data_IF_737870893247
#
_entry.id   IF_737870893247
#
_cell.length_a   1.000
_cell.length_b   1.000
_cell.length_c   1.000
_cell.angle_alpha   90.00
_cell.angle_beta   90.00
_cell.angle_gamma   90.00
#
_symmetry.space_group_name_H-M   'P 1'
#
loop_
_entity.id
_entity.type
_entity.pdbx_description
1 polymer ?
#
# COMPACT_ATOMS: atom_id res chain seq x y z
N UNK A 1 -36.63 -70.23 38.14
CA UNK A 1 -35.67 -70.42 36.65
C UNK A 1 -36.44 -69.51 35.66
N UNK A 2 -35.33 -68.82 34.92
CA UNK A 2 -35.41 -67.29 34.53
C UNK A 2 -35.67 -66.13 34.45
N UNK A 3 -34.49 -65.29 35.33
CA UNK A 3 -34.11 -63.96 35.28
C UNK A 3 -33.12 -63.92 35.16
N UNK A 4 -32.11 -63.58 33.88
CA UNK A 4 -31.00 -63.02 33.99
C UNK A 4 -30.66 -63.36 32.13
N UNK A 5 -31.26 -61.93 32.00
CA UNK A 5 -31.17 -61.13 30.66
C UNK A 5 -31.84 -59.67 30.29
N UNK A 6 -31.48 -59.30 31.64
CA UNK A 6 -32.17 -57.20 31.00
C UNK A 6 -30.81 -56.29 31.75
N UNK A 7 -29.92 -56.45 32.03
CA UNK A 7 -29.18 -55.31 32.29
C UNK A 7 -27.81 -54.89 31.51
N UNK A 8 -27.38 -56.45 30.51
CA UNK A 8 -26.53 -56.00 29.30
C UNK A 8 -26.84 -54.95 28.39
N UNK A 9 -27.86 -54.74 28.22
CA UNK A 9 -28.34 -53.90 27.22
C UNK A 9 -28.48 -52.35 27.42
N UNK A 10 -28.45 -52.00 28.76
CA UNK A 10 -29.16 -50.25 28.81
C UNK A 10 -27.88 -49.50 28.52
N UNK A 11 -26.44 -50.12 29.40
CA UNK A 11 -25.30 -49.26 29.55
C UNK A 11 -24.16 -48.68 27.81
N UNK A 12 -24.41 -50.38 27.00
CA UNK A 12 -24.37 -49.84 25.99
C UNK A 12 -24.52 -49.21 25.17
N UNK A 13 -26.00 -48.74 25.00
CA UNK A 13 -26.63 -47.50 23.91
C UNK A 13 -26.59 -46.19 24.84
N UNK A 14 -26.46 -46.27 26.53
CA UNK A 14 -26.26 -44.79 26.87
C UNK A 14 -24.48 -44.84 26.21
N UNK A 15 -23.56 -45.51 26.15
CA UNK A 15 -22.33 -45.00 26.04
C UNK A 15 -21.90 -44.60 24.32
N UNK A 16 -22.92 -45.27 23.46
CA UNK A 16 -22.67 -45.18 22.01
C UNK A 16 -23.50 -43.49 21.88
N UNK A 17 -24.42 -43.27 22.34
CA UNK A 17 -25.39 -42.22 22.37
C UNK A 17 -24.65 -41.14 22.60
N UNK A 18 -23.81 -41.14 23.47
CA UNK A 18 -22.93 -39.91 23.95
C UNK A 18 -21.78 -39.75 23.16
N UNK A 19 -21.42 -40.85 22.31
CA UNK A 19 -20.04 -41.16 21.46
C UNK A 19 -20.45 -40.24 20.02
N UNK A 20 -22.02 -40.44 19.64
CA UNK A 20 -21.87 -40.10 18.34
C UNK A 20 -22.55 -38.87 18.56
N UNK A 21 -23.23 -38.76 19.31
CA UNK A 21 -23.83 -36.57 20.15
C UNK A 21 -22.24 -35.77 19.58
N UNK A 22 -21.28 -36.53 20.58
CA UNK A 22 -20.16 -35.92 20.69
C UNK A 22 -19.33 -35.53 19.28
N UNK A 23 -19.47 -36.79 18.72
CA UNK A 23 -18.95 -36.49 17.00
C UNK A 23 -19.59 -35.45 16.04
N UNK A 24 -20.61 -35.45 16.30
CA UNK A 24 -21.89 -35.27 15.85
C UNK A 24 -21.84 -33.15 16.03
N UNK A 25 -21.24 -33.19 16.87
CA UNK A 25 -21.78 -31.73 17.99
C UNK A 25 -19.83 -30.93 17.21
N UNK A 26 -18.93 -31.79 17.18
CA UNK A 26 -17.54 -31.72 16.60
C UNK A 26 -17.64 -31.64 15.23
N UNK A 27 -17.96 -32.57 14.86
CA UNK A 27 -18.31 -31.67 13.04
C UNK A 27 -19.16 -30.81 12.71
N UNK A 28 -20.72 -30.59 13.27
CA UNK A 28 -21.11 -29.43 13.03
C UNK A 28 -20.32 -28.33 13.62
N UNK A 29 -19.70 -28.15 14.40
CA UNK A 29 -18.69 -26.90 15.26
C UNK A 29 -17.65 -26.77 14.00
N UNK A 30 -16.84 -27.70 13.31
CA UNK A 30 -15.93 -27.81 12.89
C UNK A 30 -16.66 -26.88 11.32
N UNK A 31 -17.63 -27.79 11.35
CA UNK A 31 -18.31 -27.36 9.58
C UNK A 31 -19.07 -25.72 9.47
N UNK A 32 -19.18 -25.63 11.04
CA UNK A 32 -19.73 -23.84 11.29
C UNK A 32 -18.57 -23.07 11.33
N UNK A 33 -17.42 -23.83 11.50
CA UNK A 33 -16.52 -22.95 11.73
C UNK A 33 -15.60 -22.52 10.37
N UNK A 34 -15.61 -23.47 9.57
CA UNK A 34 -15.18 -23.36 8.08
C UNK A 34 -15.96 -22.69 6.84
N UNK A 35 -17.61 -22.79 8.01
CA UNK A 35 -18.45 -21.86 6.81
C UNK A 35 -18.49 -20.51 7.68
N UNK A 36 -17.78 -20.05 8.61
CA UNK A 36 -17.90 -18.68 9.39
C UNK A 36 -16.38 -17.85 8.87
N UNK A 37 -15.33 -19.23 8.44
CA UNK A 37 -14.51 -18.82 8.00
C UNK A 37 -14.51 -18.34 6.56
N UNK A 38 -15.13 -19.00 6.11
CA UNK A 38 -15.65 -18.05 4.18
C UNK A 38 -16.64 -17.24 4.31
N UNK A 39 -16.74 -16.66 5.11
CA UNK A 39 -18.28 -15.56 5.41
C UNK A 39 -17.27 -14.28 5.73
N UNK A 40 -16.15 -14.64 6.61
CA UNK A 40 -15.06 -13.40 6.48
C UNK A 40 -14.26 -12.87 5.46
N UNK A 41 -14.66 -13.28 4.09
CA UNK A 41 -14.62 -12.24 3.04
C UNK A 41 -15.08 -10.85 3.90
N UNK A 42 -14.05 -9.93 4.39
CA UNK A 42 -14.56 -8.70 4.57
C UNK A 42 -14.51 -8.09 3.24
N UNK A 43 -15.83 -7.77 2.79
CA UNK A 43 -15.77 -7.06 1.15
C UNK A 43 -14.76 -6.11 1.54
N UNK A 44 -13.58 -6.27 0.69
CA UNK A 44 -12.97 -5.19 0.80
C UNK A 44 -13.16 -4.30 -0.64
N UNK A 45 -13.74 -3.24 -0.36
CA UNK A 45 -14.33 -1.99 -1.12
C UNK A 45 -13.52 -2.49 -2.24
N UNK A 46 -14.38 -2.62 -3.43
CA UNK A 46 -13.46 -2.85 -5.07
C UNK A 46 -13.21 -1.64 -5.61
N UNK A 47 -11.85 -1.70 -5.27
CA UNK A 47 -11.13 0.19 -6.53
C UNK A 47 -11.99 -0.65 -7.94
N UNK A 48 -12.54 0.99 -8.09
CA UNK A 48 -13.58 1.27 -9.44
C UNK A 48 -12.46 1.91 -10.26
N UNK A 49 -12.42 1.80 -11.41
CA UNK A 49 -11.54 2.70 -12.52
C UNK A 49 -12.27 2.66 -13.45
N UNK A 50 -12.03 4.13 -13.65
CA UNK A 50 -12.69 4.56 -15.04
C UNK A 50 -11.43 4.72 -16.05
N UNK A 51 -11.37 4.29 -17.37
CA UNK A 51 -10.65 4.84 -18.60
C UNK A 51 -11.20 5.02 -19.55
N UNK A 52 -10.86 6.69 -19.46
CA UNK A 52 -11.18 7.59 -20.52
C UNK A 52 -10.21 7.83 -21.47
N UNK A 53 -10.45 7.27 -22.97
CA UNK A 53 -9.55 7.18 -24.37
C UNK A 53 -10.21 8.33 -25.01
N UNK A 54 -9.38 8.83 -26.24
CA UNK A 54 -9.63 8.96 -27.52
C UNK A 54 -10.88 8.08 -28.45
N UNK A 55 -11.25 8.36 -29.07
CA UNK A 55 -11.99 7.52 -30.02
C UNK A 55 -10.69 6.83 -31.17
N UNK A 56 -11.25 5.69 -32.37
CA UNK A 56 -10.36 5.23 -33.35
C UNK A 56 -10.64 5.71 -34.35
N UNK A 57 -11.77 6.97 -34.52
CA UNK A 57 -12.67 7.60 -35.86
C UNK A 57 -11.14 8.52 -36.34
N UNK A 58 -11.47 7.95 -37.52
CA UNK A 58 -10.12 8.46 -38.45
C UNK A 58 -8.99 8.08 -38.80
N UNK A 59 -8.94 7.16 -37.67
CA UNK A 59 -7.13 6.84 -37.81
C UNK A 59 -6.48 5.73 -39.11
N UNK A 60 -5.36 5.80 -39.38
CA UNK A 60 -5.13 4.66 -40.10
C UNK A 60 -5.07 3.57 -39.59
N UNK A 61 -5.28 2.44 -40.82
CA UNK A 61 -5.42 0.80 -40.30
C UNK A 61 -4.57 0.49 -38.94
N UNK A 62 -3.02 0.96 -39.15
CA UNK A 62 -2.25 0.76 -38.23
C UNK A 62 -2.14 1.63 -36.99
N UNK A 63 -2.56 2.93 -37.05
CA UNK A 63 -2.47 3.50 -35.56
C UNK A 63 -3.82 3.02 -34.89
N UNK A 64 -5.34 2.69 -35.61
CA UNK A 64 -6.28 2.12 -35.06
C UNK A 64 -5.87 0.28 -34.18
N UNK A 65 -4.90 -0.33 -34.98
CA UNK A 65 -4.49 -1.48 -34.56
C UNK A 65 -4.08 -0.89 -33.15
N UNK A 66 -2.85 0.25 -33.09
CA UNK A 66 -2.36 0.01 -32.23
C UNK A 66 -2.84 0.61 -31.22
N UNK A 67 -3.50 1.86 -31.57
CA UNK A 67 -3.97 2.34 -29.97
C UNK A 67 -5.48 1.32 -29.75
N UNK A 68 -6.46 0.98 -30.66
CA UNK A 68 -6.94 -0.43 -29.64
C UNK A 68 -6.64 -1.06 -29.27
N UNK A 69 -5.19 -1.56 -29.31
CA UNK A 69 -4.58 -2.78 -28.67
C UNK A 69 -4.04 -2.07 -27.17
N UNK A 70 -3.72 -0.62 -27.40
CA UNK A 70 -3.26 0.30 -25.94
C UNK A 70 -4.68 0.01 -25.42
N UNK A 71 -5.49 0.38 -25.95
CA UNK A 71 -6.91 0.56 -24.51
C UNK A 71 -6.96 -0.84 -24.29
N UNK A 72 -7.05 -1.80 -24.95
CA UNK A 72 -7.65 -3.02 -24.27
C UNK A 72 -6.64 -3.72 -23.32
N UNK A 73 -5.14 -3.68 -23.35
CA UNK A 73 -4.15 -3.54 -22.62
C UNK A 73 -4.47 -3.06 -21.33
N UNK A 74 -4.81 -2.08 -21.10
CA UNK A 74 -5.16 -1.00 -20.33
C UNK A 74 -6.26 -1.35 -19.53
N UNK A 75 -6.87 -2.04 -20.29
CA UNK A 75 -8.67 -2.49 -19.36
C UNK A 75 -7.85 -3.98 -18.86
N UNK A 76 -7.40 -4.93 -19.64
CA UNK A 76 -6.90 -5.94 -18.83
C UNK A 76 -5.59 -5.77 -18.13
N UNK A 77 -4.75 -5.05 -17.73
CA UNK A 77 -4.07 -4.80 -16.24
C UNK A 77 -4.76 -4.29 -15.31
N UNK A 78 -5.92 -3.74 -15.33
CA UNK A 78 -6.71 -2.56 -14.54
C UNK A 78 -7.48 -4.01 -13.91
N UNK A 79 -8.14 -4.64 -14.98
CA UNK A 79 -8.68 -5.80 -14.37
C UNK A 79 -8.69 -7.03 -14.05
N UNK A 80 -7.56 -7.33 -14.17
CA UNK A 80 -6.54 -8.37 -13.84
C UNK A 80 -6.25 -8.15 -12.00
N UNK A 81 -6.18 -7.04 -11.92
CA UNK A 81 -5.83 -6.49 -10.40
C UNK A 81 -7.35 -6.40 -9.46
N UNK A 82 -7.98 -5.63 -10.14
CA UNK A 82 -9.48 -5.12 -9.60
C UNK A 82 -10.43 -5.83 -9.52
N UNK A 83 -10.46 -6.78 -11.00
CA UNK A 83 -11.71 -7.72 -11.21
C UNK A 83 -12.69 -7.05 -12.73
N UNK A 84 -12.46 -7.25 -13.55
CA UNK A 84 -13.10 -7.13 -14.57
C UNK A 84 -14.71 -6.06 -14.43
N UNK A 85 -15.31 -6.20 -13.70
CA UNK A 85 -16.97 -6.11 -13.35
C UNK A 85 -16.49 -4.47 -12.46
N UNK A 86 -14.99 -4.22 -12.59
CA UNK A 86 -14.65 -2.96 -11.86
C UNK A 86 -13.87 -1.81 -12.77
N UNK A 87 -14.00 -2.32 -13.92
CA UNK A 87 -13.52 -1.50 -14.69
C UNK A 87 -14.37 -0.65 -16.05
N UNK A 88 -14.32 0.44 -16.16
CA UNK A 88 -15.37 1.06 -17.29
C UNK A 88 -14.11 2.09 -18.17
N UNK A 89 -14.72 1.41 -19.56
CA UNK A 89 -13.73 2.45 -20.60
C UNK A 89 -14.60 2.91 -21.67
N UNK A 90 -14.41 4.50 -21.72
CA UNK A 90 -15.04 5.22 -22.40
C UNK A 90 -14.31 5.72 -23.69
N UNK A 91 -14.24 5.53 -24.94
CA UNK A 91 -13.73 5.87 -25.35
C UNK A 91 -14.31 7.62 -26.59
N UNK A 92 -14.20 8.77 -25.42
CA UNK A 92 -15.03 10.08 -25.46
C UNK A 92 -14.46 10.93 -25.73
N UNK A 93 -13.30 10.92 -25.33
CA UNK A 93 -11.84 12.66 -24.66
C UNK A 93 -11.89 13.67 -25.83
N UNK A 94 -12.18 12.96 -27.26
CA UNK A 94 -11.88 14.02 -28.80
C UNK A 94 -13.00 13.88 -29.10
N UNK A 95 -14.36 13.75 -28.48
CA UNK A 95 -16.00 13.99 -28.33
C UNK A 95 -16.73 15.22 -27.67
N UNK A 96 -16.26 16.53 -28.46
CA UNK A 96 -16.93 17.16 -27.70
C UNK A 96 -18.15 17.67 -26.70
N UNK A 97 -18.18 17.82 -25.74
CA UNK A 97 -19.45 17.89 -24.35
C UNK A 97 -19.57 16.72 -23.89
N UNK A 98 -18.70 15.51 -24.34
CA UNK A 98 -19.22 13.87 -23.78
C UNK A 98 -18.40 13.56 -22.43
N UNK A 99 -17.91 14.32 -22.11
CA UNK A 99 -17.25 14.60 -20.23
C UNK A 99 -18.36 15.70 -19.33
N UNK A 100 -18.02 14.84 -18.45
CA UNK A 100 -19.54 15.76 -17.53
C UNK A 100 -18.88 15.44 -16.30
N UNK A 101 -19.56 16.19 -15.34
CA UNK A 101 -19.50 15.65 -13.71
C UNK A 101 -20.08 14.46 -13.30
N UNK A 102 -21.26 14.11 -14.33
CA UNK A 102 -21.82 12.52 -14.10
C UNK A 102 -21.05 11.87 -14.74
N UNK A 103 -19.60 11.74 -16.06
CA UNK A 103 -19.12 10.75 -15.50
C UNK A 103 -18.23 10.26 -14.76
N UNK A 104 -18.02 10.98 -13.81
CA UNK A 104 -17.52 10.27 -12.52
C UNK A 104 -18.07 10.07 -11.31
N UNK A 105 -19.48 10.28 -11.62
CA UNK A 105 -19.89 10.06 -9.98
C UNK A 105 -21.47 9.57 -10.62
N UNK A 106 -21.82 9.20 -11.60
CA UNK A 106 -23.10 8.15 -12.13
C UNK A 106 -22.63 6.80 -11.93
N UNK A 107 -23.53 5.80 -11.42
CA UNK A 107 -23.67 4.42 -12.04
C UNK A 107 -22.93 3.98 -13.32
N UNK A 108 -21.67 3.50 -13.84
CA UNK A 108 -21.34 2.36 -12.34
C UNK A 108 -20.87 3.24 -11.50
N UNK A 109 -20.00 4.52 -11.60
CA UNK A 109 -19.27 5.01 -10.68
C UNK A 109 -20.29 4.97 -9.30
N UNK A 110 -19.59 5.65 -8.09
CA UNK A 110 -18.37 6.35 -7.90
C UNK A 110 -16.73 5.84 -9.05
N UNK A 111 -15.85 6.21 -9.00
CA UNK A 111 -14.72 5.61 -9.40
C UNK A 111 -13.34 6.30 -8.09
N UNK A 112 -12.89 5.50 -8.02
CA UNK A 112 -11.38 5.58 -6.96
C UNK A 112 -10.60 6.26 -7.83
N UNK A 113 -10.48 5.38 -8.82
CA UNK A 113 -9.25 5.83 -10.34
C UNK A 113 -9.43 6.15 -11.57
N UNK A 114 -9.35 7.33 -12.09
CA UNK A 114 -9.28 7.70 -13.74
C UNK A 114 -8.32 7.53 -14.34
N UNK A 115 -8.43 7.07 -15.16
CA UNK A 115 -7.12 6.93 -16.24
C UNK A 115 -7.29 7.87 -17.50
N UNK A 116 -6.61 8.59 -18.17
CA UNK A 116 -6.60 9.21 -19.26
C UNK A 116 -5.71 8.27 -20.35
N UNK A 117 -6.38 8.30 -21.44
CA UNK A 117 -5.22 7.40 -22.49
C UNK A 117 -6.04 8.01 -23.73
N UNK A 118 -4.69 8.90 -24.06
CA UNK A 118 -4.29 9.39 -25.54
C UNK A 118 -3.04 9.34 -26.40
N UNK A 119 -3.38 9.45 -27.33
CA UNK A 119 -1.96 9.23 -28.17
C UNK A 119 -1.96 9.96 -29.89
N UNK A 120 -3.19 9.52 -30.82
CA UNK A 120 -3.32 9.71 -32.52
C UNK A 120 -4.04 10.92 -32.47
N UNK A 121 -5.00 11.04 -31.79
CA UNK A 121 -6.10 12.00 -31.51
C UNK A 121 -5.71 13.30 -30.16
N UNK A 122 -6.50 14.37 -30.94
CA UNK A 122 -6.26 15.77 -29.80
C UNK A 122 -7.56 15.65 -29.03
N UNK A 123 -7.15 15.83 -27.49
CA UNK A 123 -8.17 15.50 -26.52
C UNK A 123 -9.36 16.67 -26.81
N UNK A 124 -10.35 16.81 -26.53
CA UNK A 124 -11.26 17.94 -26.74
C UNK A 124 -11.14 18.48 -25.08
N UNK A 125 -11.08 20.50 -25.42
CA UNK A 125 -10.42 21.11 -24.06
C UNK A 125 -11.50 21.03 -23.52
N UNK A 126 -12.81 21.00 -23.93
CA UNK A 126 -14.28 21.08 -22.99
C UNK A 126 -13.73 19.77 -22.05
N UNK A 127 -13.71 18.69 -22.43
CA UNK A 127 -13.78 17.64 -21.86
C UNK A 127 -12.54 17.82 -20.84
N UNK A 128 -11.34 17.82 -21.13
CA UNK A 128 -10.16 18.39 -20.26
C UNK A 128 -10.54 19.19 -19.42
N UNK A 129 -11.35 20.23 -19.29
CA UNK A 129 -11.08 20.91 -17.93
C UNK A 129 -12.34 20.70 -16.86
N UNK A 130 -13.54 19.63 -17.95
CA UNK A 130 -13.93 18.96 -16.65
C UNK A 130 -13.30 17.46 -16.36
N UNK A 131 -12.26 17.19 -16.98
CA UNK A 131 -10.88 16.19 -16.44
C UNK A 131 -10.49 17.39 -14.77
N UNK A 132 -9.98 18.48 -15.70
CA UNK A 132 -9.50 19.11 -14.16
C UNK A 132 -10.68 19.59 -13.16
N UNK A 133 -11.54 19.52 -13.16
CA UNK A 133 -12.66 20.33 -12.54
C UNK A 133 -12.82 19.20 -11.59
N UNK A 134 -12.61 18.05 -12.18
CA UNK A 134 -12.73 16.18 -11.32
C UNK A 134 -11.48 16.08 -10.51
N UNK A 135 -10.59 16.34 -11.30
CA UNK A 135 -9.44 16.61 -10.35
C UNK A 135 -10.05 17.58 -9.14
N UNK A 136 -9.50 18.91 -9.32
CA UNK A 136 -10.26 19.70 -8.32
C UNK A 136 -10.34 19.69 -6.89
N UNK A 137 -11.85 19.21 -7.41
CA UNK A 137 -13.03 18.65 -6.64
C UNK A 137 -12.98 17.41 -6.10
N UNK A 138 -11.68 16.42 -6.59
CA UNK A 138 -11.49 15.26 -5.78
C UNK A 138 -13.09 14.05 -6.21
N UNK A 139 -13.35 14.25 -7.28
CA UNK A 139 -14.25 13.34 -7.47
C UNK A 139 -13.57 12.11 -7.88
N UNK A 140 -12.46 11.72 -7.86
CA UNK A 140 -11.91 10.27 -7.53
C UNK A 140 -10.55 10.42 -6.85
N UNK A 141 -9.98 9.47 -6.11
CA UNK A 141 -8.54 9.37 -5.52
C UNK A 141 -7.89 10.02 -6.20
N UNK A 142 -7.63 9.30 -7.33
CA UNK A 142 -6.22 9.62 -8.60
C UNK A 142 -6.75 9.52 -9.76
N UNK A 143 -5.89 10.65 -10.30
CA UNK A 143 -5.84 10.76 -12.05
C UNK A 143 -4.72 9.92 -12.30
N UNK A 144 -4.82 9.27 -13.07
CA UNK A 144 -3.58 8.25 -13.86
C UNK A 144 -3.59 9.05 -15.46
N UNK A 145 -2.61 10.00 -15.78
CA UNK A 145 -2.36 10.47 -16.94
C UNK A 145 -1.35 9.22 -18.10
N UNK A 146 -1.95 8.72 -18.95
CA UNK A 146 -1.00 7.91 -19.97
C UNK A 146 -1.24 8.94 -21.32
N UNK A 147 -0.93 9.93 -21.34
CA UNK A 147 -0.74 10.72 -22.73
C UNK A 147 0.15 10.89 -23.39
N UNK A 148 -0.32 10.38 -24.67
CA UNK A 148 1.65 10.58 -25.38
C UNK A 148 1.92 11.53 -25.90
N UNK A 149 2.81 11.93 -26.19
CA UNK A 149 3.99 13.05 -26.50
C UNK A 149 4.09 13.47 -27.92
N UNK A 150 4.05 11.99 -28.80
CA UNK A 150 4.58 11.82 -30.10
C UNK A 150 4.10 12.57 -31.33
N UNK A 151 2.34 12.44 -31.01
CA UNK A 151 1.31 11.98 -31.99
C UNK A 151 0.49 12.56 -32.05
N UNK A 152 -0.16 13.51 -31.05
CA UNK A 152 -1.23 14.62 -31.31
C UNK A 152 -0.67 15.90 -30.35
N UNK A 153 -1.02 16.98 -30.79
CA UNK A 153 -0.28 18.38 -30.55
C UNK A 153 -0.68 18.90 -29.09
N UNK A 154 -1.74 18.61 -28.85
CA UNK A 154 -2.25 18.91 -27.08
C UNK A 154 -1.98 18.02 -25.65
N UNK A 155 -2.03 16.59 -26.09
CA UNK A 155 -2.32 15.93 -25.53
C UNK A 155 -1.50 15.81 -24.43
N UNK A 156 0.29 16.07 -24.50
CA UNK A 156 0.90 16.20 -23.37
C UNK A 156 0.85 17.43 -22.28
N UNK A 157 0.56 18.21 -23.70
CA UNK A 157 0.32 19.73 -22.78
C UNK A 157 -0.42 20.06 -22.01
N UNK A 158 -1.90 19.36 -22.50
CA UNK A 158 -2.87 19.18 -21.29
C UNK A 158 -2.42 19.04 -20.22
N UNK A 159 -1.91 17.64 -20.35
CA UNK A 159 -1.24 16.91 -18.86
C UNK A 159 0.13 18.09 -18.38
N UNK A 160 0.37 18.77 -18.49
CA UNK A 160 1.75 19.44 -18.49
C UNK A 160 0.78 21.00 -17.60
N UNK A 161 0.07 21.04 -17.97
CA UNK A 161 -0.97 22.43 -17.90
C UNK A 161 -2.15 21.80 -16.30
N UNK A 162 -2.19 20.94 -16.31
CA UNK A 162 -3.21 19.69 -15.84
C UNK A 162 -2.16 20.10 -14.25
N UNK A 163 -0.67 19.56 -14.83
CA UNK A 163 0.07 19.37 -13.11
C UNK A 163 0.48 20.75 -12.73
N UNK A 164 0.73 22.01 -13.85
CA UNK A 164 1.03 23.57 -13.12
C UNK A 164 0.03 23.86 -12.61
N UNK A 165 -1.36 23.64 -12.91
CA UNK A 165 -2.77 24.56 -12.48
C UNK A 165 -2.91 23.74 -10.94
N UNK A 166 -2.89 22.12 -10.78
CA UNK A 166 -3.25 21.37 -9.65
C UNK A 166 -1.80 22.32 -8.44
N UNK A 167 -0.46 21.95 -9.08
CA UNK A 167 0.43 22.38 -8.55
C UNK A 167 1.26 23.69 -7.98
N UNK A 168 0.62 24.68 -8.74
CA UNK A 168 1.73 25.84 -9.12
C UNK A 168 3.22 25.68 -9.31
N UNK A 169 3.64 24.79 -10.28
CA UNK A 169 4.61 24.30 -10.39
C UNK A 169 4.93 24.85 -11.90
N UNK A 170 6.17 24.89 -12.44
CA UNK A 170 6.42 25.06 -13.53
C UNK A 170 6.91 24.99 -14.70
N UNK A 171 6.03 23.32 -14.92
CA UNK A 171 6.92 22.16 -15.42
C UNK A 171 6.10 22.76 -17.18
N UNK A 172 7.60 22.68 -17.95
CA UNK A 172 7.70 22.55 -19.45
C UNK A 172 7.95 21.46 -19.83
N UNK A 173 7.37 21.82 -22.00
CA UNK A 173 7.49 20.28 -22.30
C UNK A 173 9.33 20.59 -22.69
N UNK A 174 9.84 19.54 -22.56
CA UNK A 174 11.05 19.20 -23.19
C UNK A 174 11.45 18.32 -24.61
N UNK A 175 12.45 18.10 -24.98
CA UNK A 175 12.58 17.66 -26.10
C UNK A 175 11.98 16.47 -26.44
N UNK A 176 11.33 16.25 -28.14
CA UNK A 176 10.66 14.89 -28.12
C UNK A 176 11.58 14.08 -28.77
N UNK A 177 11.37 12.22 -27.91
CA UNK A 177 12.59 11.74 -28.07
C UNK A 177 12.09 10.23 -29.09
N UNK A 178 12.61 10.27 -30.21
CA UNK A 178 12.05 9.54 -31.17
C UNK A 178 12.40 7.84 -31.08
N UNK A 179 12.47 7.53 -29.81
CA UNK A 179 13.45 6.31 -30.32
C UNK A 179 12.57 5.30 -28.34
N UNK A 180 12.79 3.98 -28.40
CA UNK A 180 12.45 3.33 -27.11
C UNK A 180 13.63 3.48 -26.21
N UNK A 181 13.00 3.15 -25.01
CA UNK A 181 14.42 3.99 -24.37
C UNK A 181 14.03 3.06 -22.92
N UNK A 182 14.62 2.66 -22.31
CA UNK A 182 14.48 2.40 -20.72
C UNK A 182 14.71 3.49 -19.61
N UNK A 183 13.46 3.90 -18.78
CA UNK A 183 13.46 4.88 -17.84
C UNK A 183 13.26 4.56 -16.59
N UNK A 184 14.78 5.22 -15.75
CA UNK A 184 14.82 4.10 -14.66
C UNK A 184 14.05 5.02 -13.46
N UNK A 185 13.63 4.68 -12.26
CA UNK A 185 12.79 4.89 -11.46
C UNK A 185 13.33 5.69 -10.82
N UNK A 186 13.11 6.90 -10.36
CA UNK A 186 13.76 7.57 -9.18
C UNK A 186 13.05 6.69 -7.82
N UNK A 187 14.71 6.35 -7.27
CA UNK A 187 14.33 5.50 -6.10
C UNK A 187 14.75 6.31 -4.78
N UNK A 188 14.59 7.83 -4.81
CA UNK A 188 14.96 9.19 -3.47
C UNK A 188 13.54 9.62 -3.13
N UNK A 189 12.71 9.12 -4.45
CA UNK A 189 11.36 9.66 -3.93
C UNK A 189 10.07 8.62 -2.96
N UNK A 190 9.49 9.08 -1.82
CA UNK A 190 8.71 7.90 -1.21
C UNK A 190 7.71 6.78 -1.86
N UNK A 191 7.44 7.41 -2.86
CA UNK A 191 6.16 6.82 -3.46
C UNK A 191 7.12 5.43 -4.54
N UNK A 192 8.51 5.36 -4.65
CA UNK A 192 8.67 4.65 -5.66
C UNK A 192 9.34 2.99 -4.74
N UNK A 193 8.90 3.05 -3.74
CA UNK A 193 8.80 1.15 -3.70
C UNK A 193 7.31 0.73 -4.23
N UNK A 194 6.71 1.35 -4.50
CA UNK A 194 5.06 1.02 -5.60
C UNK A 194 5.53 0.68 -6.81
N UNK A 195 6.55 0.88 -7.21
CA UNK A 195 7.27 0.62 -8.37
C UNK A 195 8.35 0.05 -9.07
N UNK A 196 9.02 -0.08 -7.58
CA UNK A 196 10.00 -1.41 -8.05
C UNK A 196 9.86 -2.58 -9.19
N UNK A 197 8.81 -3.38 -8.82
CA UNK A 197 8.37 -4.26 -10.35
C UNK A 197 8.50 -3.42 -11.62
N UNK A 198 8.61 -2.02 -11.79
CA UNK A 198 8.54 -1.42 -13.13
C UNK A 198 9.62 -0.27 -13.09
N UNK A 199 10.45 -0.65 -12.60
CA UNK A 199 12.01 -0.18 -12.50
C UNK A 199 13.01 -1.56 -13.60
N UNK A 200 13.98 -0.68 -15.33
CA UNK A 200 13.02 0.63 -15.33
C UNK A 200 11.88 0.19 -15.99
N UNK A 201 11.33 1.61 -16.35
CA UNK A 201 9.94 1.78 -17.34
C UNK A 201 10.55 1.56 -18.61
N UNK A 202 10.15 0.60 -19.60
CA UNK A 202 9.88 1.08 -20.53
C UNK A 202 9.08 1.85 -21.77
N UNK A 203 9.72 2.34 -22.10
CA UNK A 203 8.99 3.23 -22.95
C UNK A 203 9.34 3.63 -24.63
N UNK A 204 8.19 4.42 -25.24
CA UNK A 204 8.66 4.69 -27.12
C UNK A 204 8.90 5.88 -27.29
N UNK A 205 8.31 6.41 -28.14
CA UNK A 205 8.28 7.59 -29.00
C UNK A 205 7.40 8.82 -28.08
N UNK A 206 8.14 10.17 -27.44
CA UNK A 206 7.37 10.38 -26.23
C UNK A 206 8.09 11.87 -26.53
N UNK A 207 7.81 12.60 -25.73
CA UNK A 207 7.57 13.95 -25.47
C UNK A 207 8.19 14.19 -23.92
N UNK A 208 9.20 14.58 -23.23
CA UNK A 208 9.49 14.62 -22.27
C UNK A 208 9.07 15.97 -21.33
N UNK A 209 8.91 15.92 -19.99
CA UNK A 209 8.95 17.06 -18.96
C UNK A 209 10.38 17.66 -18.62
N UNK A 210 10.09 18.83 -18.88
CA UNK A 210 11.45 19.80 -18.02
C UNK A 210 10.58 20.60 -16.81
N UNK A 211 12.09 21.16 -16.28
CA UNK A 211 11.58 21.92 -14.90
C UNK A 211 10.90 20.97 -13.93
N UNK A 212 10.70 19.65 -13.77
CA UNK A 212 9.72 19.07 -12.69
C UNK A 212 10.73 18.79 -11.33
N UNK A 213 10.37 19.08 -10.17
CA UNK A 213 10.68 19.65 -8.77
C UNK A 213 10.89 18.00 -8.41
N UNK A 214 11.95 17.86 -8.43
CA UNK A 214 13.32 16.06 -8.11
C UNK A 214 12.14 15.52 -7.19
N UNK A 215 11.72 15.80 -6.63
CA UNK A 215 10.88 14.96 -5.64
C UNK A 215 9.59 14.47 -6.16
N UNK A 216 9.27 15.01 -7.21
CA UNK A 216 7.74 14.66 -8.03
C UNK A 216 8.61 13.97 -9.14
N UNK A 217 9.53 13.94 -9.49
CA UNK A 217 9.93 13.69 -10.93
C UNK A 217 10.10 11.95 -10.36
N UNK A 218 9.07 11.16 -11.16
CA UNK A 218 8.73 9.42 -10.81
C UNK A 218 10.06 8.69 -11.63
N UNK A 219 10.10 8.71 -12.86
CA UNK A 219 10.73 8.27 -13.67
C UNK A 219 12.18 9.80 -14.53
N UNK A 220 13.01 8.53 -14.73
CA UNK A 220 14.20 9.82 -15.10
C UNK A 220 14.32 9.31 -16.80
N UNK A 221 15.27 10.69 -16.88
CA UNK A 221 16.06 10.41 -18.15
C UNK A 221 16.60 9.03 -18.16
N UNK A 222 16.83 8.29 -19.16
CA UNK A 222 18.23 7.40 -19.46
C UNK A 222 19.69 7.73 -18.65
N UNK A 223 20.41 7.44 -18.26
CA UNK A 223 21.44 7.38 -17.56
C UNK A 223 21.35 8.58 -16.62
N UNK A 224 20.41 9.35 -16.17
CA UNK A 224 20.40 10.03 -15.35
C UNK A 224 21.05 9.74 -13.74
N UNK A 225 21.59 10.57 -13.45
CA UNK A 225 22.27 9.97 -11.75
C UNK A 225 21.12 10.96 -10.89
N UNK A 226 20.68 9.78 -10.14
CA UNK A 226 19.95 10.15 -8.90
C UNK A 226 20.06 11.64 -8.54
N UNK A 227 19.55 12.53 -8.73
CA UNK A 227 19.80 14.08 -8.08
C UNK A 227 19.51 13.95 -6.75
N UNK A 228 20.54 14.85 -6.20
CA UNK A 228 20.20 15.01 -4.28
C UNK A 228 18.56 15.70 -4.44
N UNK A 229 18.23 15.83 -3.38
CA UNK A 229 16.47 16.06 -3.23
C UNK A 229 16.84 17.92 -3.57
N UNK A 230 16.20 18.72 -3.90
CA UNK A 230 16.20 20.17 -4.28
C UNK A 230 16.03 20.83 -5.81
N UNK A 231 16.73 20.52 -6.71
CA UNK A 231 17.12 20.90 -8.09
C UNK A 231 15.87 20.34 -8.96
N UNK A 232 15.20 21.34 -9.64
CA UNK A 232 14.64 20.62 -10.41
C UNK A 232 15.21 20.16 -11.76
N UNK A 233 14.16 19.07 -12.67
CA UNK A 233 14.55 17.81 -13.44
C UNK A 233 14.16 17.78 -14.72
N UNK A 234 15.01 17.93 -15.57
CA UNK A 234 15.28 17.82 -17.50
C UNK A 234 14.48 16.51 -17.76
N UNK A 235 13.86 16.10 -18.98
CA UNK A 235 13.98 14.97 -19.68
C UNK A 235 13.04 13.65 -18.74
N UNK A 236 12.36 14.44 -17.57
CA UNK A 236 11.24 13.42 -17.00
C UNK A 236 10.12 12.80 -17.82
N UNK A 237 10.20 11.59 -17.43
CA UNK A 237 9.03 11.21 -18.21
C UNK A 237 8.16 10.62 -17.84
N UNK A 238 8.02 10.40 -16.31
CA UNK A 238 7.01 10.45 -15.50
C UNK A 238 7.22 11.05 -13.99
N UNK A 239 5.60 11.82 -13.71
CA UNK A 239 5.62 12.80 -12.48
C UNK A 239 4.72 12.04 -11.55
N UNK A 240 4.66 12.30 -10.40
CA UNK A 240 3.98 11.71 -9.22
C UNK A 240 3.69 13.42 -8.37
N UNK A 241 2.17 13.59 -8.06
CA UNK A 241 1.73 14.38 -7.48
C UNK A 241 0.80 14.23 -5.94
N UNK A 242 1.02 14.20 -5.10
CA UNK A 242 0.41 13.77 -3.62
C UNK A 242 -0.43 14.54 -3.70
N UNK A 243 -1.83 13.57 -2.94
CA UNK A 243 -3.06 14.96 -2.33
C UNK A 243 -2.54 15.90 -2.04
N UNK A 244 -1.64 16.82 -1.21
CA UNK A 244 -0.90 17.38 -0.54
C UNK A 244 -0.70 18.42 -1.13
N UNK A 245 -0.34 18.49 -2.54
CA UNK A 245 0.46 19.32 -3.44
C UNK A 245 -0.29 19.62 -4.33
N UNK A 246 -1.69 18.70 -4.31
CA UNK A 246 -2.96 19.05 -5.34
C UNK A 246 -3.89 19.86 -5.27
N UNK A 247 -4.14 21.09 -5.46
CA UNK A 247 -4.69 21.92 -5.25
C UNK A 247 -4.78 22.64 -3.65
N UNK A 248 -3.30 22.57 -3.19
CA UNK A 248 -3.16 22.89 -2.02
C UNK A 248 -3.71 21.78 -0.74
N UNK A 249 -3.94 20.17 -1.54
CA UNK A 249 -4.51 19.54 -0.58
C UNK A 249 -6.20 19.24 -0.56
N UNK A 250 -6.06 20.18 -1.74
CA UNK A 250 -8.28 19.91 -1.93
C UNK A 250 -8.30 18.94 -3.24
N UNK A 251 -7.15 18.48 -3.80
CA UNK A 251 -7.01 17.66 -5.43
C UNK A 251 -6.98 16.57 -5.20
N UNK A 252 -7.51 15.41 -5.86
CA UNK A 252 -6.67 14.29 -6.04
C UNK A 252 -5.52 14.31 -6.56
N UNK A 253 -5.21 13.01 -6.10
CA UNK A 253 -3.23 12.56 -6.54
C UNK A 253 -3.52 12.34 -8.08
N UNK A 254 -2.08 12.59 -8.19
CA UNK A 254 -1.91 12.72 -9.87
C UNK A 254 -0.63 11.83 -10.35
N UNK A 255 -0.88 10.99 -11.32
CA UNK A 255 -0.01 10.12 -11.93
C UNK A 255 0.48 10.99 -13.52
N UNK A 256 1.38 11.41 -14.03
CA UNK A 256 1.68 11.65 -15.66
C UNK A 256 2.85 10.70 -15.93
N UNK A 257 2.65 10.17 -17.21
CA UNK A 257 3.35 9.88 -17.93
C UNK A 257 3.16 9.70 -19.26
N UNK A 258 4.45 10.70 -19.85
CA UNK A 258 4.58 11.46 -21.52
C UNK A 258 4.00 10.35 -22.20
N UNK A 259 3.82 8.94 -21.69
CA UNK A 259 3.88 8.21 -23.10
C UNK A 259 2.59 7.38 -22.76
N UNK A 260 1.91 6.65 -23.69
CA UNK A 260 0.72 6.13 -24.14
C UNK A 260 1.60 4.63 -24.33
N UNK A 261 2.35 4.30 -25.65
CA UNK A 261 2.95 3.34 -26.10
C UNK A 261 3.88 2.33 -24.73
N UNK A 262 3.52 2.82 -23.66
CA UNK A 262 3.79 1.67 -22.93
C UNK A 262 2.72 0.30 -22.07
N UNK A 263 1.29 0.91 -23.24
CA UNK A 263 0.05 0.09 -23.33
C UNK A 263 0.00 -0.20 -24.57
N UNK A 264 0.76 0.16 -25.42
CA UNK A 264 0.38 -0.45 -27.21
C UNK A 264 1.66 -1.32 -26.97
N UNK A 265 1.25 -1.90 -28.27
CA UNK A 265 1.69 -3.31 -28.88
C UNK A 265 2.90 -3.07 -29.77
N UNK A 266 3.42 -2.34 -29.42
CA UNK A 266 4.80 -2.29 -30.15
C UNK A 266 5.89 -2.50 -29.34
N UNK A 267 6.44 -4.15 -29.84
CA UNK A 267 7.19 -4.64 -29.47
C UNK A 267 8.02 -3.71 -29.34
N UNK A 268 9.77 -3.91 -28.25
CA UNK A 268 9.34 -4.91 -26.92
C UNK A 268 8.90 -3.56 -25.57
N UNK A 269 8.00 -3.09 -26.11
CA UNK A 269 7.11 -1.63 -25.20
C UNK A 269 6.52 -2.62 -24.06
N UNK A 270 5.26 -3.05 -24.49
CA UNK A 270 4.46 -3.19 -23.74
C UNK A 270 4.73 -4.92 -23.18
N UNK A 271 5.09 -5.78 -23.78
CA UNK A 271 5.48 -6.65 -23.17
C UNK A 271 6.78 -6.50 -21.84
N UNK A 272 7.60 -5.78 -21.90
CA UNK A 272 8.61 -5.49 -20.65
C UNK A 272 7.76 -4.90 -19.44
N UNK A 273 6.40 -4.04 -19.57
CA UNK A 273 5.63 -3.24 -18.82
C UNK A 273 4.55 -4.11 -17.98
N UNK A 274 3.99 -5.25 -19.09
CA UNK A 274 3.18 -6.23 -19.12
C UNK A 274 2.58 -6.99 -17.53
N UNK A 275 1.90 -6.72 -17.03
CA UNK A 275 1.01 -7.11 -15.45
C UNK A 275 2.28 -6.66 -14.26
N UNK A 276 2.23 -5.26 -14.25
CA UNK A 276 3.63 -4.70 -13.80
C UNK A 276 2.67 -3.02 -13.29
N UNK A 277 2.44 -2.99 -14.71
CA UNK A 277 1.30 -1.53 -14.56
C UNK A 277 0.34 -1.34 -13.58
N UNK A 278 -0.80 -2.20 -13.67
CA UNK A 278 -1.68 -1.67 -12.42
C UNK A 278 -0.99 -2.09 -11.44
N UNK A 279 -0.62 -3.09 -10.57
CA UNK A 279 -0.14 -3.04 -9.37
C UNK A 279 0.34 -2.10 -8.58
N UNK A 280 1.79 -1.62 -9.92
CA UNK A 280 2.48 -0.16 -9.25
C UNK A 280 1.36 0.72 -8.71
N UNK A 281 0.85 1.50 -9.60
CA UNK A 281 0.03 2.60 -10.00
C UNK A 281 -1.30 2.39 -9.01
N UNK A 282 -1.80 1.32 -8.66
CA UNK A 282 -2.82 0.94 -7.66
C UNK A 282 -2.03 0.83 -6.11
N UNK A 283 -0.99 0.36 -6.02
CA UNK A 283 -0.25 0.27 -4.79
C UNK A 283 -0.15 1.20 -4.36
N UNK A 284 0.29 2.64 -5.29
CA UNK A 284 0.68 4.06 -4.94
C UNK A 284 -0.25 4.68 -4.36
N UNK A 285 -1.45 4.57 -5.26
CA UNK A 285 -2.90 5.10 -4.85
C UNK A 285 -3.38 4.89 -3.26
N UNK A 286 -3.09 3.31 -3.06
CA UNK A 286 -3.79 3.07 -2.04
C UNK A 286 -2.55 3.74 -0.30
N UNK A 287 -0.81 3.33 -0.96
CA UNK A 287 -0.27 3.61 -0.38
C UNK A 287 0.39 5.22 0.42
N UNK A 288 0.77 5.49 -1.14
CA UNK A 288 1.17 7.15 -1.15
C UNK A 288 0.30 8.19 -1.64
N UNK A 289 -0.83 8.23 -2.12
CA UNK A 289 -1.54 9.06 -2.61
C UNK A 289 -1.66 10.18 -1.41
N UNK A 290 -1.60 10.39 0.07
CA UNK A 290 -1.56 10.42 0.94
C UNK A 290 -0.45 10.98 1.27
N UNK A 291 0.77 10.36 0.98
CA UNK A 291 2.13 10.81 1.18
C UNK A 291 2.80 12.00 0.79
N UNK A 292 1.90 12.92 1.06
CA UNK A 292 1.57 14.28 1.51
C UNK A 292 1.41 14.98 2.63
N UNK A 293 1.48 13.98 3.28
CA UNK A 293 2.02 14.24 4.93
C UNK A 293 3.04 13.58 5.52
N UNK A 294 3.19 14.26 7.03
CA UNK A 294 4.05 14.02 7.83
C UNK A 294 4.25 12.25 8.15
N UNK A 295 5.42 11.57 7.34
CA UNK A 295 4.87 9.78 8.05
C UNK A 295 5.87 9.80 8.90
N UNK A 296 4.83 9.45 9.87
CA UNK A 296 5.49 9.01 11.79
C UNK A 296 5.90 7.62 11.49
N UNK A 297 6.60 7.11 11.89
CA UNK A 297 7.46 6.03 11.79
C UNK A 297 7.10 5.37 13.94
N UNK A 298 6.25 4.49 14.31
CA UNK A 298 6.97 4.06 15.62
C UNK A 298 7.48 2.49 15.64
N UNK A 299 8.49 2.77 16.21
CA UNK A 299 9.39 1.63 16.51
C UNK A 299 9.75 1.08 18.11
N UNK A 300 9.92 -0.24 17.76
CA UNK A 300 9.62 -1.00 19.20
C UNK A 300 11.31 -1.43 19.38
N UNK A 301 12.01 -1.01 20.44
CA UNK A 301 13.42 -0.98 20.71
C UNK A 301 14.14 -1.73 22.25
N UNK A 302 14.19 -2.98 22.37
CA UNK A 302 14.14 -4.14 23.41
C UNK A 302 13.27 -4.87 23.87
N UNK A 303 11.98 -4.76 22.28
CA UNK A 303 11.21 -5.57 22.56
C UNK A 303 11.18 -7.41 22.51
N UNK A 304 9.90 -7.94 23.27
CA UNK A 304 10.18 -9.66 23.09
C UNK A 304 10.51 -9.51 21.37
N UNK A 305 10.46 -11.11 21.20
CA UNK A 305 10.56 -11.07 19.58
C UNK A 305 8.64 -11.26 19.35
N UNK A 306 8.47 -11.53 20.18
CA UNK A 306 6.85 -11.48 20.05
C UNK A 306 6.37 -9.78 19.76
N UNK A 307 6.75 -8.82 20.08
CA UNK A 307 6.48 -7.37 19.90
C UNK A 307 5.43 -7.46 21.21
N UNK A 308 5.26 -5.81 20.88
CA UNK A 308 4.00 -5.49 21.66
C UNK A 308 3.11 -5.31 20.77
N UNK A 309 1.74 -5.85 20.47
CA UNK A 309 0.49 -5.33 19.59
C UNK A 309 0.15 -4.44 20.61
N UNK A 310 -0.84 -3.34 19.27
CA UNK A 310 -1.98 -2.71 20.04
C UNK A 310 -1.48 -1.45 19.53
N UNK A 311 -2.51 -0.32 19.90
CA UNK A 311 -2.77 1.25 19.58
C UNK A 311 -1.72 2.02 19.86
N UNK A 312 -0.59 2.62 19.52
CA UNK A 312 -0.25 3.77 19.83
C UNK A 312 -0.27 4.68 18.98
N UNK A 313 -1.50 6.05 20.11
CA UNK A 313 -1.34 7.27 19.76
C UNK A 313 -0.59 8.07 20.08
N UNK A 314 -0.61 8.94 18.71
CA UNK A 314 0.39 10.90 19.33
C UNK A 314 -0.49 11.75 18.28
N UNK A 315 0.36 12.76 18.68
CA UNK A 315 0.03 14.12 18.00
C UNK A 315 0.99 14.94 17.41
N UNK A 316 0.57 15.13 16.54
CA UNK A 316 1.92 16.44 15.55
C UNK A 316 0.86 17.67 16.02
N UNK A 317 1.75 18.60 16.70
CA UNK A 317 1.30 19.94 16.79
C UNK A 317 2.47 20.86 16.38
N UNK A 318 1.72 21.56 15.12
CA UNK A 318 2.58 22.46 14.21
C UNK A 318 2.35 23.88 14.95
N UNK A 319 3.32 24.75 14.74
CA UNK A 319 3.07 26.45 15.01
C UNK A 319 1.88 27.08 14.28
N UNK A 320 2.71 26.68 12.74
CA UNK A 320 2.00 27.70 11.45
C UNK A 320 1.73 26.43 10.76
N UNK A 321 0.74 26.38 10.48
CA UNK A 321 -0.53 26.77 10.80
C UNK A 321 -0.44 26.22 12.20
N UNK A 322 -1.92 26.44 13.05
CA UNK A 322 -1.17 26.26 15.01
C UNK A 322 -2.91 25.57 14.55
N UNK A 323 -1.74 24.00 14.44
CA UNK A 323 -2.94 22.70 14.46
C UNK A 323 -2.40 21.55 15.05
N UNK A 324 -3.01 20.74 15.43
CA UNK A 324 -2.77 19.62 16.23
C UNK A 324 -3.77 18.46 15.36
N UNK A 325 -2.60 17.22 14.91
CA UNK A 325 -3.18 16.02 14.45
C UNK A 325 -3.13 14.97 15.01
N UNK A 326 -4.07 14.93 15.67
CA UNK A 326 -4.08 12.92 16.03
C UNK A 326 -4.15 12.21 15.23
N UNK A 327 -3.25 11.36 15.77
CA UNK A 327 -3.24 9.85 14.80
C UNK A 327 -2.46 8.57 15.28
N UNK A 328 -2.98 7.49 15.02
CA UNK A 328 -2.82 6.02 15.29
C UNK A 328 -1.73 4.96 14.39
N UNK A 329 -0.50 4.28 15.15
CA UNK A 329 0.06 3.63 14.76
C UNK A 329 -0.55 2.29 15.47
N UNK A 330 -0.65 1.20 14.72
CA UNK A 330 -1.45 -0.28 15.01
C UNK A 330 0.08 -1.27 15.02
N UNK A 331 0.59 -1.44 15.92
CA UNK A 331 1.43 -2.47 15.70
C UNK A 331 0.90 -4.19 16.05
N UNK A 332 1.45 -5.18 14.62
CA UNK A 332 0.16 -6.34 15.20
C UNK A 332 1.08 -7.23 15.83
N UNK A 333 1.20 -8.43 16.74
CA UNK A 333 2.45 -9.48 16.94
C UNK A 333 3.11 -9.46 15.79
N UNK A 334 5.03 -10.03 16.31
CA UNK A 334 6.11 -9.63 15.86
C UNK A 334 6.07 -8.83 14.95
N UNK A 335 5.49 -7.70 15.03
CA UNK A 335 5.66 -6.04 14.52
C UNK A 335 6.57 -5.41 15.63
N UNK A 336 7.93 -4.72 14.98
CA UNK A 336 8.29 -4.19 15.76
C UNK A 336 8.51 -2.64 15.21
N UNK A 337 8.20 -2.40 14.17
CA UNK A 337 7.82 -1.15 13.84
C UNK A 337 6.60 -0.76 12.85
N UNK A 338 6.21 0.02 12.63
CA UNK A 338 5.14 0.73 11.29
C UNK A 338 4.99 1.90 11.48
N UNK A 339 4.36 2.02 10.10
CA UNK A 339 4.34 4.14 9.90
C UNK A 339 2.51 4.26 9.49
N UNK A 340 2.28 5.56 9.73
CA UNK A 340 1.49 6.02 9.19
C UNK A 340 1.74 7.91 8.72
N UNK A 341 1.22 7.87 7.58
CA UNK A 341 0.79 9.13 7.27
C UNK A 341 -0.50 10.26 7.60
N UNK A 342 -0.01 11.06 8.55
CA UNK A 342 -0.37 12.54 9.08
C UNK A 342 -0.43 13.41 8.28
N UNK A 343 -1.62 13.95 7.64
CA UNK A 343 -2.01 15.31 7.32
C UNK A 343 -1.68 16.26 7.50
N UNK A 344 -0.43 16.47 7.41
CA UNK A 344 0.04 17.92 7.86
C UNK A 344 0.71 18.57 6.48
N UNK A 345 0.09 20.03 6.38
CA UNK A 345 0.05 20.39 5.61
C UNK A 345 1.57 21.22 5.21
N UNK A 346 2.03 20.81 3.78
CA UNK A 346 3.80 21.35 3.51
C UNK A 346 3.71 22.24 3.54
N UNK A 347 5.03 23.14 4.12
CA UNK A 347 5.31 24.18 4.91
C UNK A 347 4.97 24.55 6.75
N UNK A 348 4.32 23.73 6.99
CA UNK A 348 3.88 23.92 8.32
C UNK A 348 4.99 23.95 9.20
N UNK A 349 5.48 25.16 9.91
CA UNK A 349 6.41 25.35 11.01
C UNK A 349 6.47 24.77 12.46
N UNK A 350 7.67 24.74 12.78
CA UNK A 350 7.74 24.05 14.29
C UNK A 350 6.75 22.98 14.79
N UNK A 351 6.85 21.91 13.48
CA UNK A 351 5.87 21.15 13.61
C UNK A 351 6.35 19.61 15.15
N UNK A 352 5.61 19.72 15.90
CA UNK A 352 6.12 18.61 17.14
C UNK A 352 5.56 17.30 17.02
N UNK A 353 6.19 15.66 17.14
CA UNK A 353 5.59 14.85 17.46
C UNK A 353 5.81 14.53 18.78
N UNK A 354 4.52 13.98 19.03
CA UNK A 354 4.08 13.60 20.62
C UNK A 354 3.21 12.57 20.94
N UNK A 355 3.94 11.51 21.70
CA UNK A 355 3.19 10.20 21.97
C UNK A 355 2.16 10.77 22.92
N UNK A 356 1.01 10.18 22.56
CA UNK A 356 0.05 10.50 24.20
C UNK A 356 -0.68 8.92 24.32
N UNK A 357 -0.38 8.06 23.92
CA UNK A 357 -0.57 6.70 24.50
C UNK A 357 0.45 5.53 23.60
N UNK A 358 0.17 4.41 24.67
CA UNK A 358 0.74 3.01 24.20
C UNK A 358 0.16 2.03 25.24
N UNK A 359 0.15 0.49 24.52
CA UNK A 359 -0.14 -0.46 25.12
C UNK A 359 0.40 -0.58 26.76
N UNK A 360 -0.10 -1.54 27.28
CA UNK A 360 0.54 -1.69 28.72
C UNK A 360 1.84 -2.03 28.51
N UNK A 361 3.05 -2.22 29.34
CA UNK A 361 4.34 -2.88 29.18
C UNK A 361 4.47 -4.76 29.30
N UNK A 362 4.84 -5.26 28.55
CA UNK A 362 4.75 -6.95 28.58
C UNK A 362 5.27 -6.83 30.27
N UNK A 363 5.25 -8.00 31.06
CA UNK A 363 4.59 -8.66 32.46
C UNK A 363 6.86 -8.70 32.76
N UNK A 364 7.04 -7.96 33.67
CA UNK A 364 8.41 -8.25 34.27
C UNK A 364 9.18 -6.76 33.63
N UNK A 365 8.54 -5.90 32.54
CA UNK A 365 9.10 -4.88 32.06
C UNK A 365 8.22 -4.13 32.26
N UNK A 366 9.20 -2.48 32.10
CA UNK A 366 8.11 -1.09 31.93
C UNK A 366 8.63 -0.26 30.73
N UNK A 367 7.92 0.42 29.97
CA UNK A 367 8.11 1.35 29.31
C UNK A 367 9.53 2.25 29.41
N UNK A 368 10.35 2.75 28.72
CA UNK A 368 10.97 3.93 29.20
C UNK A 368 10.32 5.54 28.55
N UNK A 369 10.98 6.19 28.44
CA UNK A 369 10.31 7.69 28.09
C UNK A 369 10.33 7.63 26.60
N UNK A 370 9.38 7.44 25.39
CA UNK A 370 9.58 7.79 23.93
C UNK A 370 10.76 8.79 23.75
N UNK A 371 11.73 8.14 22.82
CA UNK A 371 12.91 9.19 22.33
C UNK A 371 12.22 9.29 20.54
N UNK A 372 12.25 10.95 20.23
CA UNK A 372 11.51 11.62 19.24
C UNK A 372 12.40 11.92 18.40
N UNK A 373 12.39 11.39 17.43
CA UNK A 373 12.79 12.50 15.61
C UNK A 373 11.83 12.70 15.07
N UNK A 374 12.28 14.53 15.78
CA UNK A 374 11.35 15.51 15.12
C UNK A 374 10.79 15.79 13.39
N UNK A 375 10.01 16.18 12.66
CA UNK A 375 9.94 16.62 11.53
C UNK A 375 10.91 17.59 11.03
N UNK A 376 11.47 17.63 9.73
CA UNK A 376 12.14 18.83 9.10
C UNK A 376 11.26 20.29 9.32
N UNK A 377 11.75 21.24 9.75
CA UNK A 377 11.33 22.54 9.69
C UNK A 377 11.72 23.47 8.59
N UNK A 378 10.83 23.45 7.55
CA UNK A 378 9.39 23.53 7.52
C UNK A 378 9.10 21.84 6.96
N UNK A 379 7.98 21.72 7.15
CA UNK A 379 7.67 19.98 6.62
C UNK A 379 7.79 20.20 5.45
N UNK A 380 8.79 19.79 4.84
CA UNK A 380 8.62 19.46 2.95
C UNK A 380 7.46 18.82 2.45
N UNK A 381 7.37 19.11 1.22
CA UNK A 381 6.02 19.28 0.42
C UNK A 381 6.07 17.49 0.11
N UNK A 382 7.06 16.79 0.18
CA UNK A 382 7.12 15.41 0.34
C UNK A 382 8.15 15.10 0.69
N UNK A 383 8.41 13.80 1.40
CA UNK A 383 9.52 12.89 2.21
C UNK A 383 9.57 13.42 3.84
N UNK A 384 8.27 14.23 4.01
CA UNK A 384 8.74 14.79 5.60
C UNK A 384 8.33 13.03 6.63
N UNK A 385 9.66 13.03 6.88
CA UNK A 385 9.37 11.94 7.97
C UNK A 385 9.63 12.50 9.76
N UNK A 386 8.88 11.33 10.70
CA UNK A 386 9.18 11.48 11.71
C UNK A 386 9.16 10.27 12.52
N UNK A 387 10.15 9.99 13.92
CA UNK A 387 9.78 8.73 14.58
C UNK A 387 9.43 8.87 15.89
N UNK A 388 8.91 7.88 16.63
CA UNK A 388 8.58 7.58 17.68
C UNK A 388 9.46 6.48 18.25
N UNK A 389 10.37 6.23 19.06
CA UNK A 389 11.22 5.41 19.39
C UNK A 389 10.91 4.88 21.15
N UNK A 390 9.71 3.50 21.21
CA UNK A 390 9.20 2.82 22.57
C UNK A 390 10.53 2.37 23.38
N UNK A 391 11.02 2.25 23.93
CA UNK A 391 12.32 1.25 24.63
C UNK A 391 11.03 0.88 25.69
N UNK A 392 11.93 -0.92 25.60
CA UNK A 392 11.44 -1.45 26.63
C UNK A 392 12.72 -2.29 27.26
N UNK A 393 12.60 -1.94 28.80
CA UNK A 393 13.65 -2.30 30.01
C UNK A 393 12.60 -3.41 30.38
N UNK A 394 13.46 -4.35 30.78
CA UNK A 394 13.40 -5.43 31.95
C UNK A 394 13.18 -4.92 33.15
N UNK A 395 12.32 -4.63 34.07
CA UNK A 395 12.12 -4.53 35.30
C UNK A 395 13.38 -5.14 36.02
N UNK A 396 14.39 -4.37 36.66
CA UNK A 396 14.94 -5.03 37.86
C UNK A 396 14.14 -5.35 38.92
N UNK A 397 12.93 -5.49 38.80
CA UNK A 397 11.84 -5.92 39.87
C UNK A 397 12.67 -7.50 40.61
N UNK A 398 12.96 -7.20 41.79
CA UNK A 398 14.10 -8.59 42.61
C UNK A 398 13.33 -9.70 42.09
N UNK A 399 14.75 -10.16 41.38
CA UNK A 399 14.33 -11.19 41.27
C UNK A 399 14.11 -12.11 42.46
N UNK A 400 12.70 -12.73 42.76
CA UNK A 400 12.06 -13.23 44.34
C UNK A 400 13.10 -14.19 44.15
N UNK A 401 13.91 -14.42 45.37
CA UNK A 401 14.67 -15.56 45.95
C UNK A 401 13.99 -16.63 45.07
N UNK A 402 14.25 -17.48 44.15
CA UNK A 402 13.84 -18.86 44.27
C UNK A 402 13.37 -19.23 45.48
N UNK A 403 12.20 -19.88 45.98
CA UNK A 403 11.97 -20.27 47.40
C UNK A 403 12.76 -21.21 46.99
N UNK A 404 14.09 -21.27 47.80
CA UNK A 404 15.21 -22.34 48.27
C UNK A 404 14.40 -23.52 48.37
N UNK A 405 14.25 -24.49 47.24
CA UNK A 405 12.72 -25.53 47.96
C UNK A 405 13.30 -26.29 49.53
N UNK A 406 13.35 -26.40 49.84
CA UNK A 406 13.28 -26.78 51.12
C UNK A 406 14.49 -28.16 50.94
N UNK A 407 15.81 -28.02 51.70
CA UNK A 407 16.74 -29.01 51.43
C UNK A 407 16.04 -30.51 51.58
N UNK A 408 14.79 -30.90 51.81
CA UNK A 408 14.42 -31.84 51.39
C UNK A 408 13.65 -32.45 50.04
N UNK A 409 13.47 -31.19 49.50
CA UNK A 409 13.11 -31.74 48.02
C UNK A 409 14.26 -31.33 47.31
N UNK A 410 15.65 -31.18 47.52
CA UNK A 410 16.59 -31.66 46.89
C UNK A 410 17.38 -32.73 47.11
N UNK A 411 17.01 -33.17 48.49
CA UNK A 411 17.23 -34.28 48.88
C UNK A 411 16.52 -35.50 48.07
N UNK A 412 14.99 -35.31 48.17
CA UNK A 412 14.22 -36.23 47.37
C UNK A 412 14.75 -36.51 46.03
N UNK A 413 15.35 -35.36 45.15
CA UNK A 413 15.78 -36.01 43.81
C UNK A 413 17.36 -36.09 43.56
N UNK A 414 18.26 -36.28 45.12
CA UNK A 414 19.30 -36.59 44.86
C UNK A 414 18.87 -38.30 45.66
N UNK A 415 18.14 -38.73 45.72
CA UNK A 415 17.75 -39.68 46.49
C UNK A 415 16.98 -40.67 45.30
N UNK A 416 15.96 -39.61 44.66
CA UNK A 416 15.85 -40.56 43.45
C UNK A 416 16.71 -40.66 41.99
N UNK A 417 17.22 -39.66 42.07
CA UNK A 417 18.58 -40.46 41.20
C UNK A 417 19.64 -41.11 41.13
N UNK A 418 20.04 -41.13 42.99
CA UNK A 418 20.23 -42.50 43.03
C UNK A 418 19.73 -43.69 43.08
N UNK A 419 18.42 -43.62 43.43
CA UNK A 419 17.99 -45.23 42.90
C UNK A 419 17.71 -45.51 41.57
N UNK A 420 17.77 -44.41 40.79
CA UNK A 420 17.37 -44.50 39.64
C UNK A 420 19.07 -45.09 38.94
N UNK A 421 19.76 -44.72 39.36
CA UNK A 421 21.17 -45.66 38.87
C UNK A 421 21.90 -46.81 39.08
N UNK A 422 20.82 -47.05 40.75
CA UNK A 422 20.58 -48.02 41.34
C UNK A 422 20.29 -49.24 40.37
N UNK A 423 18.51 -48.80 40.42
CA UNK A 423 17.75 -49.75 39.30
C UNK A 423 18.20 -50.30 38.03
N UNK A 424 19.09 -48.90 37.65
CA UNK A 424 19.34 -49.51 36.21
C UNK A 424 20.19 -50.46 36.37
N UNK A 425 21.42 -50.17 37.52
CA UNK A 425 22.62 -51.32 37.35
C UNK A 425 22.33 -52.82 37.93
N UNK A 426 21.08 -52.72 38.54
CA UNK A 426 20.47 -54.20 39.37
C UNK A 426 19.75 -54.44 37.76
N UNK A 427 19.08 -54.17 37.18
CA UNK A 427 18.50 -54.59 36.02
C UNK A 427 19.23 -55.11 34.62
N UNK A 428 20.18 -54.08 34.62
CA UNK A 428 22.06 -54.96 34.46
C UNK A 428 22.65 -55.93 34.33
N UNK A 429 22.20 -56.29 35.45
CA UNK A 429 22.47 -57.60 36.21
C UNK A 429 21.86 -58.67 36.13
N UNK A 430 20.51 -58.52 36.13
CA UNK A 430 19.52 -59.70 36.08
C UNK A 430 19.12 -59.72 34.50
N UNK A 431 19.40 -58.90 33.21
CA UNK A 431 19.54 -59.47 31.98
C UNK A 431 20.55 -59.56 31.39
N UNK A 432 21.80 -60.50 31.89
CA UNK A 432 23.14 -60.88 31.62
C UNK A 432 23.33 -62.53 32.86
N UNK A 433 22.13 -62.86 32.93
CA UNK A 433 21.78 -64.85 33.38
C UNK A 433 20.67 -65.17 32.88
#
# INVERSE_FOLDING_TARGET
MNDKKVDQGIDSLAGTLTYQLKYQLKWMLWVLMIVCSAFSGAAMAQQRVLILATDNVGLTAVQTTDFVNGVTNAQNEFAAVVGAANVTTLSILNTPGAVTASTFTDAPGPYDVVITMAAYKSIDTGNWAQINAAIQNKLAKSFIMFNDGCCATNVVALMRDTINSATGFSVALGPPRGIIFDSPLNTSIPVSASFAGLDPLKLGVTTDLNDVPAANALYLAPGAVIPPVGDPLDNVSGVFVPESQSYAGAGACLFGVVDASLLTSVAPVYPANQGKIAPAFLDAVNNSCTAGGLRVTVSLLNAPVEGVAGDYEFSVNCETPTATYPATVTLALNQLANSVSVPVPSGSTNCTVSQTSRPTAPAGSSWLAPDYTQPPNPVPVLGATAEIRNEIRASNANLSPIPVANWLSLLVLVVLSALSVYGLRYWLRISSS
#
